data_IF_302252274679
#
_entry.id   IF_302252274679
#
_cell.length_a   1.000
_cell.length_b   1.000
_cell.length_c   1.000
_cell.angle_alpha   90.00
_cell.angle_beta   90.00
_cell.angle_gamma   90.00
#
_symmetry.space_group_name_H-M   'P 1'
#
loop_
_entity.id
_entity.type
_entity.pdbx_description
1 polymer ?
#
# COMPACT_ATOMS: atom_id res chain seq x y z
N UNK A 1 -1.20 21.65 75.89
CA UNK A 1 -0.26 21.55 76.62
C UNK A 1 1.10 21.37 75.52
N UNK A 2 1.90 22.58 74.98
CA UNK A 2 3.18 22.03 75.52
C UNK A 2 4.02 21.36 76.14
N UNK A 3 5.24 21.18 75.86
CA UNK A 3 6.42 22.07 75.41
C UNK A 3 7.55 20.92 74.52
N UNK A 4 7.85 21.23 73.87
CA UNK A 4 9.63 22.33 73.38
C UNK A 4 10.76 21.32 74.29
N UNK A 5 11.81 21.34 73.88
CA UNK A 5 13.80 21.47 73.77
C UNK A 5 13.61 20.07 74.00
N UNK A 6 15.05 19.62 73.52
CA UNK A 6 16.54 20.22 73.03
C UNK A 6 17.40 19.26 72.49
N UNK A 7 18.03 19.44 71.31
CA UNK A 7 18.92 20.05 71.03
C UNK A 7 20.41 19.98 71.76
N UNK A 8 21.06 19.51 70.83
CA UNK A 8 22.93 19.74 71.36
C UNK A 8 23.94 18.54 71.70
N UNK A 9 24.98 17.87 71.36
CA UNK A 9 26.40 18.53 70.75
C UNK A 9 26.94 17.55 69.95
N UNK A 10 27.42 17.31 68.93
CA UNK A 10 28.96 17.28 68.31
C UNK A 10 29.95 16.62 69.60
N UNK A 11 30.75 15.64 68.12
CA UNK A 11 32.36 15.50 67.67
C UNK A 11 32.28 13.68 67.63
N UNK A 12 33.26 13.70 66.54
CA UNK A 12 33.87 13.90 65.51
C UNK A 12 35.05 12.78 65.02
N UNK A 13 35.06 12.27 63.88
CA UNK A 13 35.64 11.59 62.62
C UNK A 13 35.95 10.32 63.09
N UNK A 14 35.87 9.29 61.79
CA UNK A 14 36.64 8.80 60.99
C UNK A 14 35.80 7.17 60.83
N UNK A 15 35.93 7.64 58.92
CA UNK A 15 36.32 5.82 58.38
C UNK A 15 36.03 5.01 58.35
N UNK A 16 34.68 4.74 57.43
CA UNK A 16 34.74 3.56 56.52
C UNK A 16 34.65 2.07 56.54
N UNK A 17 33.87 1.50 55.97
CA UNK A 17 33.07 0.07 55.38
C UNK A 17 32.70 -0.60 56.23
N UNK A 18 31.43 -0.52 55.73
CA UNK A 18 30.28 -1.52 55.98
C UNK A 18 30.54 -2.78 55.09
N UNK A 19 30.44 -3.69 55.12
CA UNK A 19 30.33 -5.11 54.70
C UNK A 19 29.88 -6.56 54.99
N UNK A 20 28.82 -6.96 54.94
CA UNK A 20 28.12 -8.19 54.93
C UNK A 20 27.34 -8.94 56.50
N UNK A 21 26.20 -9.19 56.83
CA UNK A 21 25.42 -9.88 55.97
C UNK A 21 23.85 -9.97 55.94
N UNK A 22 23.66 -10.27 54.44
CA UNK A 22 22.43 -11.41 54.16
C UNK A 22 21.05 -10.83 55.11
N UNK A 23 19.56 -10.67 54.39
CA UNK A 23 18.53 -11.68 54.14
C UNK A 23 17.87 -11.50 52.32
N UNK A 24 17.81 -12.60 51.84
CA UNK A 24 17.50 -12.87 50.26
C UNK A 24 16.16 -12.39 49.95
N UNK A 25 16.26 -11.56 48.29
CA UNK A 25 15.27 -11.15 47.92
C UNK A 25 15.66 -11.86 47.06
N UNK A 26 14.79 -12.55 45.83
CA UNK A 26 14.75 -13.62 45.09
C UNK A 26 14.65 -12.42 43.72
N UNK A 27 16.07 -12.58 43.38
CA UNK A 27 16.18 -12.35 41.74
C UNK A 27 15.63 -12.89 40.73
N UNK A 28 13.78 -13.03 40.56
CA UNK A 28 13.64 -13.44 38.89
C UNK A 28 14.56 -12.67 37.91
N UNK A 29 15.69 -13.54 37.45
CA UNK A 29 16.36 -12.78 36.61
C UNK A 29 15.32 -12.75 35.16
N UNK A 30 15.04 -12.12 34.61
CA UNK A 30 13.97 -11.62 33.49
C UNK A 30 15.05 -11.86 32.18
N UNK A 31 15.22 -13.17 32.06
CA UNK A 31 15.72 -13.59 31.07
C UNK A 31 14.90 -12.58 30.04
N UNK A 32 15.19 -11.28 29.43
CA UNK A 32 14.45 -11.00 28.04
C UNK A 32 14.67 -11.93 26.94
N UNK A 33 14.39 -12.86 26.41
CA UNK A 33 14.06 -13.54 25.33
C UNK A 33 14.02 -12.46 24.52
N UNK A 34 14.88 -11.91 24.15
CA UNK A 34 15.02 -11.24 22.70
C UNK A 34 14.83 -12.41 21.68
N UNK A 35 13.57 -12.07 21.47
CA UNK A 35 13.10 -13.01 20.36
C UNK A 35 14.19 -11.65 19.09
N UNK A 36 14.97 -12.38 18.25
CA UNK A 36 15.52 -12.03 17.73
C UNK A 36 14.65 -11.98 16.75
N UNK A 37 13.87 -10.76 16.16
CA UNK A 37 13.50 -10.93 15.22
C UNK A 37 14.33 -11.04 13.67
N UNK A 38 14.42 -11.82 13.39
CA UNK A 38 15.73 -11.46 12.02
C UNK A 38 14.76 -11.15 10.95
N UNK A 39 15.85 -9.67 10.73
CA UNK A 39 15.68 -8.95 9.71
C UNK A 39 15.37 -9.49 8.64
N UNK A 40 14.06 -8.95 7.65
CA UNK A 40 13.48 -9.14 6.42
C UNK A 40 14.70 -9.18 5.67
N UNK A 41 15.15 -10.10 4.73
CA UNK A 41 15.97 -10.27 4.08
C UNK A 41 15.92 -10.02 3.10
N UNK A 42 16.61 -9.28 2.16
CA UNK A 42 16.96 -8.55 1.01
C UNK A 42 17.64 -9.82 0.40
N UNK A 43 16.64 -9.89 -0.73
CA UNK A 43 17.55 -11.11 -1.62
C UNK A 43 18.02 -10.98 -3.26
N UNK A 44 19.29 -11.15 -3.51
CA UNK A 44 19.42 -10.19 -4.89
C UNK A 44 18.93 -11.46 -6.24
N UNK A 45 17.94 -11.35 -6.92
CA UNK A 45 16.91 -11.82 -8.00
C UNK A 45 18.06 -11.49 -9.17
N UNK A 46 18.53 -10.14 -9.38
CA UNK A 46 19.20 -9.85 -10.54
C UNK A 46 20.33 -8.94 -10.42
N UNK A 47 21.48 -8.26 -11.23
CA UNK A 47 21.89 -7.18 -10.89
C UNK A 47 21.14 -6.10 -10.94
N UNK A 48 21.16 -5.00 -10.71
CA UNK A 48 21.08 -3.57 -10.81
C UNK A 48 20.25 -3.00 -12.05
N UNK A 49 19.88 -3.02 -12.37
CA UNK A 49 19.20 -2.19 -13.53
C UNK A 49 19.08 -2.71 -14.95
N UNK A 50 18.77 -4.54 -14.46
CA UNK A 50 18.87 -5.39 -15.65
C UNK A 50 17.62 -5.15 -16.19
N UNK A 51 16.16 -4.76 -15.38
CA UNK A 51 15.29 -4.34 -15.73
C UNK A 51 15.14 -2.60 -15.71
N UNK A 52 15.49 -2.38 -17.07
CA UNK A 52 16.07 -0.93 -16.99
C UNK A 52 14.41 0.06 -16.88
N UNK A 53 14.31 0.98 -15.21
CA UNK A 53 13.49 1.81 -15.74
C UNK A 53 13.52 2.87 -16.45
N UNK A 54 11.80 3.60 -16.79
CA UNK A 54 11.65 4.60 -17.80
C UNK A 54 12.22 5.95 -17.13
N UNK A 55 13.19 6.53 -17.03
CA UNK A 55 13.38 8.10 -16.74
C UNK A 55 12.64 9.12 -17.49
N UNK A 56 12.36 8.87 -18.78
CA UNK A 56 12.26 10.02 -19.24
C UNK A 56 10.58 9.46 -20.46
N UNK A 57 9.94 9.29 -20.10
CA UNK A 57 8.47 8.63 -20.70
C UNK A 57 7.94 9.84 -21.39
N UNK A 58 8.03 8.82 -22.85
CA UNK A 58 6.53 9.62 -23.67
C UNK A 58 5.58 9.60 -23.59
N UNK A 59 4.52 9.99 -24.15
CA UNK A 59 3.05 9.66 -24.53
C UNK A 59 2.51 9.95 -25.04
N UNK A 60 0.97 9.45 -25.90
CA UNK A 60 0.35 9.19 -27.00
C UNK A 60 -1.43 8.96 -26.37
N UNK A 61 -2.41 10.13 -27.43
CA UNK A 61 -3.62 9.97 -26.69
C UNK A 61 -4.17 8.88 -26.88
N UNK A 62 -5.08 8.18 -25.88
CA UNK A 62 -5.84 7.50 -25.39
C UNK A 62 -6.07 6.61 -27.14
N UNK A 63 -6.84 7.48 -28.22
CA UNK A 63 -7.29 7.16 -29.30
C UNK A 63 -6.09 6.33 -30.42
N UNK A 64 -4.91 7.24 -30.39
CA UNK A 64 -3.63 6.33 -30.72
C UNK A 64 -2.95 5.35 -30.10
N UNK A 65 -3.09 4.71 -28.96
CA UNK A 65 -2.54 3.50 -28.23
C UNK A 65 -2.34 2.25 -28.51
N UNK A 66 -3.97 2.20 -29.44
CA UNK A 66 -4.04 1.04 -29.85
C UNK A 66 -3.54 -0.07 -29.18
N UNK A 67 -3.82 -0.42 -27.92
CA UNK A 67 -4.28 -1.36 -26.55
C UNK A 67 -5.29 -2.31 -26.91
N UNK A 68 -5.27 -3.58 -26.50
CA UNK A 68 -6.60 -4.14 -26.68
C UNK A 68 -7.60 -4.25 -25.40
N UNK A 69 -8.63 -4.20 -25.33
CA UNK A 69 -9.79 -3.40 -24.18
C UNK A 69 -9.36 -4.31 -22.93
N UNK A 70 -9.18 -5.52 -23.24
CA UNK A 70 -8.91 -6.20 -21.78
C UNK A 70 -7.35 -6.13 -21.22
N UNK A 71 -6.90 -5.53 -22.10
CA UNK A 71 -4.82 -5.16 -21.62
C UNK A 71 -5.10 -4.50 -19.95
N UNK A 72 -4.46 -4.95 -19.29
CA UNK A 72 -4.46 -4.10 -17.72
C UNK A 72 -3.54 -3.55 -17.88
N UNK A 73 -3.81 -2.13 -17.39
CA UNK A 73 -3.44 -0.75 -17.26
C UNK A 73 -3.27 -0.28 -15.74
N UNK A 74 -1.80 0.00 -15.47
CA UNK A 74 -2.36 1.45 -14.07
C UNK A 74 -2.83 2.48 -14.40
N UNK A 75 -3.97 2.80 -14.53
CA UNK A 75 -4.18 4.38 -14.22
C UNK A 75 -4.03 5.14 -13.42
N UNK A 76 -4.04 6.71 -13.38
CA UNK A 76 -4.30 7.59 -12.81
C UNK A 76 -4.85 8.76 -13.02
N UNK A 77 -4.99 9.76 -12.15
CA UNK A 77 -5.83 11.07 -12.19
C UNK A 77 -5.15 11.68 -11.64
N UNK A 78 -4.38 12.86 -11.97
CA UNK A 78 -3.50 13.91 -10.70
C UNK A 78 -4.05 15.45 -11.26
N UNK A 79 -5.02 16.16 -10.94
CA UNK A 79 -5.47 17.18 -11.50
C UNK A 79 -5.93 17.19 -12.75
N UNK A 80 -6.77 16.41 -12.97
CA UNK A 80 -8.17 16.11 -14.06
C UNK A 80 -7.28 15.35 -15.18
N UNK A 81 -5.11 15.52 -14.90
CA UNK A 81 -4.98 15.30 -16.02
C UNK A 81 -4.88 13.51 -15.83
N UNK A 82 -5.31 12.59 -16.76
CA UNK A 82 -5.54 11.32 -16.92
C UNK A 82 -3.77 10.70 -17.43
N UNK A 83 -3.53 9.30 -16.54
CA UNK A 83 -2.39 8.76 -17.53
C UNK A 83 -2.86 6.93 -17.36
N UNK A 84 -2.41 6.46 -18.41
CA UNK A 84 -2.28 4.94 -18.39
C UNK A 84 -0.97 4.42 -18.33
N UNK A 85 -0.47 3.68 -17.90
CA UNK A 85 0.56 2.73 -18.12
C UNK A 85 0.50 1.22 -18.20
N UNK A 86 0.73 0.73 -19.45
CA UNK A 86 0.62 -0.75 -19.77
C UNK A 86 1.32 -1.43 -19.08
N UNK A 87 0.57 -2.55 -17.84
CA UNK A 87 1.01 -3.37 -17.72
C UNK A 87 1.94 -4.76 -18.51
N UNK A 88 1.62 -4.57 -19.72
CA UNK A 88 2.33 -5.37 -20.27
C UNK A 88 4.02 -4.66 -20.42
N UNK A 89 3.67 -3.48 -20.92
CA UNK A 89 5.49 -2.61 -21.12
C UNK A 89 5.57 -2.34 -19.75
N UNK A 90 5.11 -2.06 -18.41
CA UNK A 90 5.49 -2.52 -17.43
C UNK A 90 6.39 -3.69 -16.49
N UNK A 91 5.43 -4.76 -17.10
CA UNK A 91 6.63 -6.31 -17.31
C UNK A 91 8.14 -5.86 -17.52
N UNK A 92 8.42 -4.88 -18.28
CA UNK A 92 9.76 -5.26 -18.76
C UNK A 92 10.46 -4.23 -18.26
N UNK A 93 9.95 -2.78 -17.33
CA UNK A 93 10.53 -1.80 -16.63
C UNK A 93 10.11 -1.64 -15.45
N UNK A 94 9.59 -1.99 -14.70
CA UNK A 94 8.59 -2.20 -13.72
C UNK A 94 8.70 -0.74 -13.10
N UNK A 95 9.40 0.69 -12.91
CA UNK A 95 9.17 2.23 -12.89
C UNK A 95 9.26 2.59 -13.74
N UNK A 96 8.26 3.76 -13.96
CA UNK A 96 8.27 4.53 -14.73
C UNK A 96 8.55 5.84 -13.61
N UNK A 97 9.77 6.62 -14.44
CA UNK A 97 9.82 8.17 -13.82
C UNK A 97 9.08 9.14 -14.12
N UNK A 98 7.60 9.74 -14.16
CA UNK A 98 7.05 10.26 -14.92
C UNK A 98 6.13 11.97 -13.75
N UNK A 99 5.83 12.97 -14.61
CA UNK A 99 5.88 14.04 -13.97
C UNK A 99 3.91 14.62 -14.56
N UNK A 100 3.38 14.41 -13.32
CA UNK A 100 1.89 15.04 -13.89
C UNK A 100 2.11 16.73 -13.67
N UNK A 101 1.54 17.62 -14.04
CA UNK A 101 1.89 19.29 -13.76
C UNK A 101 3.06 19.28 -12.68
N UNK A 102 2.66 19.63 -11.51
CA UNK A 102 3.94 19.68 -10.86
C UNK A 102 4.31 18.52 -9.84
N UNK A 103 3.71 17.31 -9.86
CA UNK A 103 3.53 16.13 -9.00
C UNK A 103 4.88 15.20 -9.75
N UNK A 104 5.65 15.15 -9.44
CA UNK A 104 6.39 14.00 -9.57
C UNK A 104 6.51 12.89 -8.75
N UNK A 105 6.07 11.65 -9.97
CA UNK A 105 5.96 10.52 -9.27
C UNK A 105 6.90 9.10 -10.08
N UNK A 106 6.34 8.58 -9.40
CA UNK A 106 7.21 7.33 -9.90
C UNK A 106 5.60 5.88 -9.74
N UNK A 107 5.77 5.40 -10.97
CA UNK A 107 4.66 4.45 -11.43
C UNK A 107 5.58 3.18 -10.85
N UNK A 108 5.10 2.04 -9.98
CA UNK A 108 5.57 1.23 -9.95
C UNK A 108 4.75 -0.48 -9.74
N UNK A 109 5.40 -1.30 -10.59
CA UNK A 109 5.01 -2.48 -10.76
C UNK A 109 5.24 -4.03 -10.32
N UNK A 110 5.15 -4.53 -9.82
CA UNK A 110 5.51 -5.79 -9.30
C UNK A 110 5.05 -7.19 -9.59
N UNK A 111 5.29 -7.48 -10.33
CA UNK A 111 4.27 -8.48 -10.98
C UNK A 111 4.22 -9.69 -10.51
N UNK A 112 5.42 -10.56 -9.92
CA UNK A 112 5.38 -11.21 -8.62
C UNK A 112 4.54 -11.30 -7.74
N UNK A 113 3.73 -9.92 -7.16
CA UNK A 113 3.05 -9.33 -6.49
C UNK A 113 1.60 -9.15 -6.93
N UNK A 114 1.50 -8.68 -8.21
CA UNK A 114 0.33 -8.53 -8.88
C UNK A 114 -0.10 -6.96 -8.29
N UNK A 115 0.82 -5.90 -7.87
CA UNK A 115 0.61 -5.22 -7.34
C UNK A 115 1.18 -3.55 -7.99
N UNK A 116 0.27 -2.72 -8.42
CA UNK A 116 0.37 -1.63 -8.57
C UNK A 116 0.86 -0.65 -7.23
N UNK A 117 1.48 0.37 -7.04
CA UNK A 117 1.75 1.26 -6.34
C UNK A 117 2.66 2.85 -6.90
N UNK A 118 1.97 4.10 -6.85
CA UNK A 118 2.31 5.18 -7.46
C UNK A 118 2.67 5.79 -6.58
N UNK A 119 3.91 6.47 -5.98
CA UNK A 119 4.20 7.76 -5.09
C UNK A 119 4.78 8.77 -5.55
N UNK A 120 4.61 9.60 -4.66
CA UNK A 120 5.06 11.09 -4.80
C UNK A 120 6.81 11.05 -4.72
N UNK A 121 8.07 11.26 -5.68
CA UNK A 121 9.28 10.88 -5.81
C UNK A 121 9.89 12.47 -5.11
N UNK A 122 9.00 13.13 -4.28
CA UNK A 122 9.71 14.58 -3.44
C UNK A 122 9.37 14.04 -1.91
N UNK A 123 10.76 14.04 -1.68
CA UNK A 123 10.99 13.90 0.28
C UNK A 123 11.58 15.33 0.47
N UNK A 124 11.37 16.01 1.53
CA UNK A 124 12.11 17.78 2.01
C UNK A 124 11.85 17.97 0.86
N UNK A 125 11.32 18.72 -0.38
CA UNK A 125 11.20 19.21 -1.25
C UNK A 125 12.41 19.09 -2.06
N UNK A 126 13.04 17.61 -2.63
CA UNK A 126 13.78 17.55 -3.11
C UNK A 126 13.68 16.19 -4.27
N UNK A 127 13.38 15.98 -5.54
CA UNK A 127 12.95 15.24 -6.46
C UNK A 127 14.37 14.03 -6.28
N UNK A 128 13.66 12.96 -6.82
CA UNK A 128 14.57 11.69 -6.56
C UNK A 128 13.93 10.97 -8.34
N UNK A 129 14.87 10.45 -8.68
CA UNK A 129 14.81 9.18 -9.01
C UNK A 129 14.71 7.83 -9.00
N UNK A 130 13.33 6.90 -9.72
CA UNK A 130 14.00 5.66 -8.99
C UNK A 130 14.26 4.41 -10.20
N UNK A 131 15.25 2.84 -10.12
CA UNK A 131 15.45 2.60 -10.53
C UNK A 131 15.32 1.27 -9.58
N UNK A 132 15.29 -0.09 -11.06
CA UNK A 132 15.20 -1.70 -10.33
C UNK A 132 16.55 -1.84 -9.75
N UNK A 133 16.75 -2.38 -8.15
CA UNK A 133 17.75 -2.69 -7.96
C UNK A 133 17.97 -3.98 -7.82
N UNK A 134 17.26 -5.07 -8.20
CA UNK A 134 17.19 -6.18 -9.20
C UNK A 134 16.89 -7.23 -7.83
N UNK A 135 17.00 -6.76 -6.44
CA UNK A 135 16.78 -7.14 -5.24
C UNK A 135 14.99 -7.46 -4.96
N UNK A 136 14.23 -8.55 -3.96
CA UNK A 136 13.17 -8.35 -3.68
C UNK A 136 13.25 -8.33 -2.47
N UNK A 137 12.43 -7.90 -1.56
CA UNK A 137 12.02 -8.53 0.10
C UNK A 137 10.41 -8.84 -0.04
N UNK A 138 10.66 -10.18 0.37
CA UNK A 138 9.19 -10.56 0.43
C UNK A 138 8.77 -11.43 -0.77
N UNK A 139 9.49 -11.54 -1.82
CA UNK A 139 9.44 -11.58 -3.15
C UNK A 139 8.33 -10.37 -3.71
N UNK A 140 8.86 -9.30 -3.21
CA UNK A 140 7.96 -8.00 -3.97
C UNK A 140 9.48 -6.89 -4.16
N UNK A 141 9.20 -6.40 -5.41
CA UNK A 141 10.24 -5.39 -5.66
C UNK A 141 10.85 -4.78 -4.79
N UNK A 142 12.28 -4.27 -4.68
CA UNK A 142 13.12 -3.51 -3.88
C UNK A 142 13.47 -2.25 -4.80
N UNK A 143 13.07 -0.95 -4.96
CA UNK A 143 13.37 0.32 -5.59
C UNK A 143 15.06 0.49 -5.11
N UNK A 144 15.49 1.42 -6.22
CA UNK A 144 16.56 2.24 -4.94
C UNK A 144 16.31 3.56 -5.93
N UNK A 145 16.71 5.20 -4.99
CA UNK A 145 17.19 5.92 -5.64
C UNK A 145 18.41 6.30 -6.42
N UNK A 146 18.61 6.83 -7.75
CA UNK A 146 19.62 7.38 -7.98
C UNK A 146 20.75 8.45 -7.67
N UNK A 147 20.14 9.08 -6.58
CA UNK A 147 21.02 10.08 -5.92
C UNK A 147 21.78 9.61 -4.69
N UNK A 148 21.35 8.78 -4.23
CA UNK A 148 21.70 8.30 -2.64
C UNK A 148 21.36 6.94 -2.37
N UNK A 149 21.44 6.11 -3.47
CA UNK A 149 21.54 4.69 -3.36
C UNK A 149 20.86 3.80 -2.20
N UNK A 150 19.78 4.99 -1.63
CA UNK A 150 18.86 4.01 -0.69
C UNK A 150 18.26 3.36 -1.14
N UNK A 151 17.80 2.29 -0.49
CA UNK A 151 16.71 0.83 -1.17
C UNK A 151 15.26 1.31 -0.22
N UNK A 152 14.20 0.59 -1.19
CA UNK A 152 12.75 1.36 -0.52
C UNK A 152 11.75 0.08 -1.44
N UNK A 153 11.37 -0.59 -0.98
CA UNK A 153 10.56 -2.04 -0.69
C UNK A 153 8.97 -1.27 -1.14
N UNK A 154 8.75 -1.35 -2.39
CA UNK A 154 7.30 -1.46 -3.26
C UNK A 154 6.40 -0.96 -2.26
N UNK A 155 6.13 -2.29 -1.08
CA UNK A 155 4.72 -2.25 -0.66
C UNK A 155 4.16 -0.94 0.58
N UNK A 156 5.31 -0.50 1.24
CA UNK A 156 5.40 0.63 1.85
C UNK A 156 6.25 1.62 1.67
N UNK A 157 6.95 1.76 0.97
CA UNK A 157 7.82 3.08 0.48
C UNK A 157 8.67 3.87 1.14
N UNK A 158 9.01 2.89 2.48
CA UNK A 158 9.84 3.20 3.56
C UNK A 158 11.12 2.93 3.17
N UNK A 159 12.44 3.62 3.19
CA UNK A 159 13.77 3.23 2.81
C UNK A 159 14.41 2.52 4.20
N UNK A 160 14.73 1.16 3.62
CA UNK A 160 15.28 0.42 5.13
C UNK A 160 16.50 0.48 5.35
N UNK A 161 17.01 1.02 3.65
CA UNK A 161 18.56 1.12 4.13
C UNK A 161 19.30 1.95 2.67
N UNK A 162 20.61 2.36 3.06
CA UNK A 162 21.32 3.91 2.87
C UNK A 162 21.06 5.33 3.24
N UNK A 163 21.39 6.03 2.47
CA UNK A 163 20.95 7.57 3.12
C UNK A 163 19.91 8.07 3.78
N UNK A 164 18.88 7.50 3.24
CA UNK A 164 17.26 8.32 3.10
C UNK A 164 16.83 7.17 4.29
N UNK A 165 17.38 6.05 5.11
CA UNK A 165 16.61 5.48 5.85
C UNK A 165 15.70 5.63 7.04
N UNK A 166 14.45 5.17 6.93
CA UNK A 166 13.18 5.81 7.89
C UNK A 166 12.49 6.78 7.22
N UNK A 167 13.26 7.33 5.85
CA UNK A 167 12.28 8.52 4.72
C UNK A 167 11.26 7.44 4.82
N UNK A 168 9.90 8.12 4.42
CA UNK A 168 8.68 7.25 3.31
C UNK A 168 8.13 8.41 2.52
N UNK A 169 7.99 7.66 1.82
CA UNK A 169 7.49 7.81 0.09
C UNK A 169 6.23 8.32 0.31
N UNK A 170 5.00 9.53 -0.06
CA UNK A 170 3.63 9.72 -0.35
C UNK A 170 3.10 8.72 -1.10
N UNK A 171 2.50 7.93 -0.54
CA UNK A 171 1.75 7.15 -1.61
C UNK A 171 0.25 8.17 -2.31
N UNK A 172 0.28 8.05 -3.89
CA UNK A 172 -0.57 8.79 -4.71
C UNK A 172 -2.26 7.84 -4.22
N UNK A 173 -3.00 8.23 -4.04
CA UNK A 173 -4.34 7.88 -4.17
C UNK A 173 -4.52 7.72 -5.41
N UNK A 174 -5.56 6.88 -5.48
CA UNK A 174 -6.86 6.69 -6.60
C UNK A 174 -5.77 5.82 -7.86
N UNK A 175 -4.91 5.45 -7.53
CA UNK A 175 -3.93 4.62 -8.63
C UNK A 175 -5.15 3.38 -8.63
N UNK A 176 -5.35 2.56 -9.94
CA UNK A 176 -6.08 1.51 -10.17
C UNK A 176 -5.20 0.41 -11.16
N UNK A 177 -5.34 -0.56 -11.32
CA UNK A 177 -4.69 -1.60 -12.11
C UNK A 177 -6.39 -2.15 -12.78
N UNK A 178 -6.84 -1.74 -13.96
CA UNK A 178 -7.96 -2.32 -14.64
C UNK A 178 -7.81 -2.25 -16.22
N UNK A 179 -8.91 -3.01 -16.13
CA UNK A 179 -9.27 -2.93 -18.10
C UNK A 179 -8.99 -1.77 -18.62
N UNK A 180 -7.74 -1.79 -20.05
CA UNK A 180 -7.67 -0.88 -20.70
C UNK A 180 -8.88 -0.20 -21.04
N UNK A 181 -9.88 -1.26 -21.54
CA UNK A 181 -11.16 -0.73 -22.05
C UNK A 181 -12.30 0.26 -20.91
N UNK A 182 -12.16 0.20 -20.08
CA UNK A 182 -12.70 0.22 -18.76
C UNK A 182 -12.25 1.88 -18.52
N UNK A 183 -10.77 1.39 -18.27
CA UNK A 183 -9.74 3.24 -18.58
C UNK A 183 -10.43 4.24 -19.20
N UNK A 184 -10.33 3.60 -20.30
CA UNK A 184 -10.53 4.62 -21.83
C UNK A 184 -12.06 5.13 -21.57
N UNK A 185 -13.16 4.43 -21.01
CA UNK A 185 -14.40 4.80 -21.55
C UNK A 185 -14.88 5.61 -20.22
N UNK A 186 -13.70 5.55 -19.16
CA UNK A 186 -14.04 6.88 -18.46
C UNK A 186 -13.10 7.95 -18.30
N UNK A 187 -11.72 7.41 -19.09
CA UNK A 187 -11.11 8.65 -19.23
C UNK A 187 -10.38 8.75 -20.65
N UNK A 188 -11.62 9.25 -22.00
CA UNK A 188 -11.46 9.22 -22.96
C UNK A 188 -9.92 10.06 -23.53
N UNK A 189 -9.11 10.93 -22.63
CA UNK A 189 -9.07 11.78 -22.98
C UNK A 189 -7.16 11.55 -22.44
N UNK A 190 -6.86 10.35 -21.94
CA UNK A 190 -5.95 9.91 -21.07
C UNK A 190 -4.73 9.92 -21.65
N UNK A 191 -3.35 10.62 -21.73
CA UNK A 191 -2.31 10.06 -21.82
C UNK A 191 -1.32 8.74 -21.77
N UNK A 192 -1.21 7.83 -22.91
CA UNK A 192 -0.73 6.82 -22.83
C UNK A 192 0.36 6.46 -22.94
N UNK A 193 1.54 5.93 -22.09
CA UNK A 193 2.32 5.95 -21.66
C UNK A 193 3.37 5.39 -23.17
N UNK A 194 4.29 5.65 -23.54
CA UNK A 194 5.14 5.16 -24.98
C UNK A 194 6.06 5.20 -25.12
N UNK A 195 7.40 4.02 -25.02
CA UNK A 195 8.38 3.93 -25.04
C UNK A 195 9.10 3.55 -26.02
N UNK A 196 10.23 3.92 -26.50
CA UNK A 196 10.81 3.74 -27.88
C UNK A 196 9.64 4.01 -28.86
N UNK A 197 8.01 4.03 -29.03
CA UNK A 197 7.28 3.93 -29.99
C UNK A 197 6.38 3.18 -29.39
N UNK A 198 6.67 2.06 -28.88
CA UNK A 198 5.95 1.06 -28.07
C UNK A 198 4.93 1.19 -27.21
N UNK A 199 3.89 1.06 -27.00
CA UNK A 199 2.92 1.12 -26.23
C UNK A 199 2.27 0.19 -25.18
N UNK A 200 2.66 -1.13 -25.58
CA UNK A 200 2.47 -2.49 -25.46
C UNK A 200 3.56 -3.38 -25.57
N UNK A 201 4.04 -4.22 -24.96
CA UNK A 201 4.70 -5.73 -25.90
C UNK A 201 3.55 -6.47 -26.20
N UNK A 202 2.41 -6.67 -26.05
CA UNK A 202 0.89 -7.19 -27.00
C UNK A 202 0.67 -8.39 -26.03
N UNK A 203 1.66 -8.78 -24.89
CA UNK A 203 1.23 -10.26 -23.91
C UNK A 203 1.72 -9.87 -22.47
N UNK A 204 1.00 -10.79 -22.43
CA UNK A 204 1.80 -11.13 -20.49
C UNK A 204 2.76 -11.89 -20.54
N UNK A 205 3.87 -11.57 -20.43
CA UNK A 205 5.02 -12.41 -20.16
C UNK A 205 5.01 -13.16 -18.84
N UNK A 206 4.30 -13.04 -18.12
CA UNK A 206 3.49 -13.49 -16.38
C UNK A 206 2.17 -13.83 -16.59
N UNK A 207 2.00 -14.67 -17.95
CA UNK A 207 0.55 -14.80 -17.27
C UNK A 207 0.61 -16.19 -16.89
N UNK A 208 1.60 -17.26 -17.35
CA UNK A 208 1.50 -18.42 -16.48
C UNK A 208 1.58 -18.80 -15.37
N UNK A 209 2.77 -17.50 -15.21
CA UNK A 209 3.18 -17.18 -13.69
C UNK A 209 1.58 -16.98 -12.86
N UNK A 210 0.94 -15.74 -13.40
CA UNK A 210 -0.09 -15.88 -12.84
C UNK A 210 -1.16 -16.87 -12.71
N UNK A 211 -1.22 -17.79 -13.23
CA UNK A 211 -2.20 -18.97 -12.85
C UNK A 211 -2.03 -20.10 -12.43
N UNK A 212 -0.61 -20.33 -11.97
CA UNK A 212 0.05 -21.11 -11.16
C UNK A 212 -0.02 -20.48 -9.15
N UNK A 213 0.61 -22.28 -9.23
CA UNK A 213 0.63 -21.96 -7.53
C UNK A 213 1.71 -21.68 -6.81
N UNK A 214 2.54 -21.13 -7.45
CA UNK A 214 4.31 -20.78 -6.86
C UNK A 214 4.17 -19.50 -6.09
N UNK A 215 5.10 -19.33 -5.24
CA UNK A 215 4.87 -18.38 -4.26
C UNK A 215 6.26 -17.73 -4.73
N UNK A 216 6.28 -16.72 -5.64
CA UNK A 216 7.15 -16.37 -6.26
C UNK A 216 8.37 -16.92 -6.04
N UNK A 217 9.49 -16.35 -6.23
CA UNK A 217 10.51 -16.71 -6.56
C UNK A 217 11.87 -17.36 -5.61
N UNK A 218 11.82 -16.94 -4.53
CA UNK A 218 12.10 -16.82 -3.15
C UNK A 218 11.16 -17.40 -2.09
N UNK A 219 11.45 -18.82 -1.03
CA UNK A 219 10.82 -19.01 -0.31
C UNK A 219 10.07 -17.98 0.59
N UNK A 220 8.90 -17.69 0.78
CA UNK A 220 8.02 -17.23 1.69
C UNK A 220 8.35 -17.64 3.01
N UNK A 221 8.33 -16.47 4.26
CA UNK A 221 8.56 -16.58 5.25
C UNK A 221 7.20 -17.43 6.33
N UNK A 222 5.94 -16.48 6.51
CA UNK A 222 4.64 -16.50 6.88
C UNK A 222 4.32 -17.07 5.98
N UNK A 223 3.51 -17.98 5.67
CA UNK A 223 2.73 -18.83 5.04
C UNK A 223 0.89 -18.70 5.70
N UNK A 224 0.33 -18.13 5.01
CA UNK A 224 -0.84 -18.21 5.38
C UNK A 224 -1.68 -18.79 4.38
N UNK A 225 -2.60 -20.30 4.96
CA UNK A 225 -3.38 -20.71 4.41
C UNK A 225 -4.72 -20.66 4.28
N UNK A 226 -5.48 -19.67 4.88
CA UNK A 226 -6.71 -18.97 4.73
C UNK A 226 -7.16 -18.51 3.64
N UNK A 227 -6.44 -18.37 2.91
CA UNK A 227 -6.76 -18.43 1.83
C UNK A 227 -6.26 -18.55 0.22
N UNK A 228 -6.03 -18.52 -0.85
CA UNK A 228 -5.71 -19.26 -2.18
C UNK A 228 -4.48 -18.45 -2.23
N UNK A 229 -3.43 -19.24 -2.56
CA UNK A 229 -1.72 -18.30 -2.65
C UNK A 229 -1.85 -17.05 -3.30
N UNK A 230 -2.36 -16.65 -4.83
CA UNK A 230 -2.53 -15.95 -5.49
C UNK A 230 -3.94 -15.26 -5.24
N UNK A 231 -4.78 -15.48 -4.42
CA UNK A 231 -5.81 -15.08 -4.01
C UNK A 231 -5.69 -13.12 -3.84
N UNK A 232 -6.06 -12.95 -4.81
CA UNK A 232 -6.53 -11.33 -4.98
C UNK A 232 -7.03 -10.60 -3.79
N UNK A 233 -6.40 -9.61 -3.05
CA UNK A 233 -7.52 -9.25 -2.04
C UNK A 233 -7.02 -7.88 -2.00
N UNK A 234 -7.97 -6.98 -1.31
CA UNK A 234 -7.78 -5.57 -0.70
C UNK A 234 -7.75 -5.45 0.74
N UNK A 235 -6.22 -5.08 0.40
CA UNK A 235 -5.54 -4.99 1.88
C UNK A 235 -5.35 -3.49 2.25
N UNK A 236 -5.48 -3.33 3.61
CA UNK A 236 -5.89 -1.65 4.32
C UNK A 236 -4.50 -1.87 5.54
N UNK A 237 -4.30 -1.09 6.10
CA UNK A 237 -3.71 -0.53 6.92
C UNK A 237 -4.49 0.73 7.72
N UNK A 238 -4.65 0.64 9.38
CA UNK A 238 -5.08 1.71 10.07
C UNK A 238 -4.66 1.61 11.55
N UNK A 239 -3.86 2.25 11.70
CA UNK A 239 -3.68 2.45 13.40
C UNK A 239 -2.24 1.27 13.69
N UNK A 240 -1.80 1.00 12.26
CA UNK A 240 -0.83 0.14 12.40
C UNK A 240 -1.12 -1.40 12.45
N UNK A 241 -2.52 -1.90 12.18
CA UNK A 241 -3.39 -2.69 12.17
C UNK A 241 -3.62 -3.23 10.70
N UNK A 242 -4.17 -4.51 10.57
CA UNK A 242 -4.29 -4.92 8.92
C UNK A 242 -5.21 -5.90 8.93
N UNK A 243 -5.86 -5.63 7.79
CA UNK A 243 -7.11 -6.18 7.37
C UNK A 243 -7.31 -6.60 5.76
N UNK A 244 -7.75 -7.51 5.46
CA UNK A 244 -8.15 -7.78 4.12
C UNK A 244 -9.28 -8.32 3.22
N UNK A 245 -9.89 -8.17 2.51
CA UNK A 245 -11.37 -8.17 1.89
C UNK A 245 -11.06 -8.97 0.81
N UNK A 246 -10.95 -10.02 0.67
CA UNK A 246 -10.68 -10.70 -0.44
C UNK A 246 -11.67 -10.68 -1.93
N UNK A 247 -11.07 -11.04 -3.25
CA UNK A 247 -12.13 -10.74 -3.91
C UNK A 247 -13.55 -11.41 -3.98
N UNK A 248 -13.25 -12.59 -4.05
CA UNK A 248 -14.68 -13.42 -4.09
C UNK A 248 -15.75 -12.85 -3.42
N UNK A 249 -15.61 -12.42 -2.00
CA UNK A 249 -16.64 -11.49 -1.12
C UNK A 249 -17.65 -10.72 -2.18
N UNK A 250 -16.89 -10.20 -3.68
CA UNK A 250 -17.69 -9.00 -4.21
C UNK A 250 -18.92 -9.94 -5.47
N UNK A 251 -18.49 -11.05 -5.57
CA UNK A 251 -19.03 -11.94 -6.82
C UNK A 251 -20.16 -11.45 -6.00
N UNK A 252 -21.24 -11.39 -5.39
CA UNK A 252 -22.42 -11.17 -4.95
C UNK A 252 -22.65 -9.83 -4.95
N UNK A 253 -21.95 -8.94 -4.40
CA UNK A 253 -22.22 -7.04 -4.01
C UNK A 253 -21.07 -6.59 -4.82
N UNK A 254 -21.16 -5.32 -5.33
CA UNK A 254 -20.35 -4.71 -5.00
C UNK A 254 -19.31 -3.89 -4.00
N UNK A 255 -20.13 -3.70 -2.80
CA UNK A 255 -20.10 -2.93 -1.95
C UNK A 255 -20.30 -3.54 -0.61
N UNK A 256 -19.38 -3.58 0.20
CA UNK A 256 -19.19 -4.18 1.65
C UNK A 256 -18.56 -2.92 2.83
N UNK A 257 -19.62 -3.01 3.76
CA UNK A 257 -19.73 -1.84 4.93
C UNK A 257 -19.07 -3.11 5.62
N UNK A 258 -17.90 -2.21 7.08
CA UNK A 258 -17.15 -2.83 7.85
C UNK A 258 -16.82 -1.51 8.89
N UNK A 259 -16.79 -2.25 10.01
CA UNK A 259 -15.74 -1.61 10.62
C UNK A 259 -14.18 -1.76 11.69
N UNK A 260 -13.28 -1.18 11.34
CA UNK A 260 -11.49 -1.47 11.09
C UNK A 260 -11.18 -0.34 12.33
N UNK A 261 -10.58 -0.52 13.31
CA UNK A 261 -9.85 0.23 14.26
C UNK A 261 -10.19 1.16 14.44
N UNK A 262 -11.66 1.65 14.53
CA UNK A 262 -12.37 2.80 14.37
C UNK A 262 -13.54 3.85 13.80
N UNK A 263 -12.45 3.54 12.12
CA UNK A 263 -13.13 3.90 10.85
C UNK A 263 -13.71 2.60 10.26
N UNK A 264 -15.50 3.80 10.08
CA UNK A 264 -16.46 3.27 9.30
C UNK A 264 -15.92 3.16 7.92
N UNK A 265 -15.73 1.68 6.99
CA UNK A 265 -15.08 1.47 5.92
C UNK A 265 -16.44 1.24 4.99
N UNK A 266 -16.54 1.45 4.03
CA UNK A 266 -16.70 1.49 2.99
C UNK A 266 -15.63 0.60 1.59
N UNK A 267 -16.56 -0.44 1.76
CA UNK A 267 -15.28 -1.10 0.58
C UNK A 267 -15.99 -1.55 -0.58
N UNK A 268 -15.38 -0.77 -1.64
CA UNK A 268 -16.28 -1.43 -3.35
C UNK A 268 -15.10 -1.51 -4.49
N UNK A 269 -15.87 -2.54 -4.83
CA UNK A 269 -15.35 -3.60 -6.31
C UNK A 269 -16.37 -3.15 -7.16
N UNK A 270 -16.25 -2.83 -8.24
CA UNK A 270 -17.05 -3.19 -9.37
C UNK A 270 -16.23 -4.29 -10.49
N UNK A 271 -16.92 -5.60 -10.40
CA UNK A 271 -16.66 -6.51 -11.08
C UNK A 271 -16.33 -6.03 -12.35
N UNK A 272 -17.48 -5.82 -13.49
CA UNK A 272 -16.91 -5.45 -14.68
C UNK A 272 -16.02 -4.48 -15.27
N UNK A 273 -15.29 -3.46 -14.23
CA UNK A 273 -14.66 -2.24 -14.70
C UNK A 273 -13.08 -2.55 -13.68
N UNK A 274 -13.38 -3.42 -12.96
CA UNK A 274 -11.94 -3.95 -12.21
C UNK A 274 -11.88 -2.74 -11.29
N UNK A 275 -12.60 -1.27 -11.16
CA UNK A 275 -12.58 -0.32 -10.03
C UNK A 275 -12.48 -0.95 -8.52
N UNK A 276 -11.38 -0.75 -7.38
CA UNK A 276 -11.71 -0.67 -6.35
C UNK A 276 -11.37 0.85 -5.71
N UNK A 277 -12.46 0.60 -4.84
CA UNK A 277 -11.98 2.10 -4.10
C UNK A 277 -12.90 1.78 -2.47
N UNK A 278 -11.63 1.95 -1.50
CA UNK A 278 -12.39 2.39 0.04
C UNK A 278 -12.34 3.50 0.60
N UNK A 279 -13.67 3.88 1.25
CA UNK A 279 -13.91 4.99 1.87
C UNK A 279 -14.00 5.00 3.39
N UNK A 280 -13.63 5.82 4.36
CA UNK A 280 -14.76 6.82 5.63
C UNK A 280 -16.27 6.62 5.12
N UNK A 281 -16.88 6.02 5.56
CA UNK A 281 -18.60 5.96 4.83
C UNK A 281 -18.93 7.34 6.52
N UNK A 282 -18.07 7.30 7.10
CA UNK A 282 -18.56 8.61 8.32
C UNK A 282 -18.15 10.27 7.30
N UNK A 283 -19.51 10.43 7.07
CA UNK A 283 -19.28 12.07 6.31
C UNK A 283 -20.00 12.95 7.49
N UNK A 284 -19.79 14.32 7.96
CA UNK A 284 -20.30 15.39 8.89
C UNK A 284 -20.90 14.80 10.11
N UNK A 285 -20.24 13.69 10.67
CA UNK A 285 -20.69 12.85 12.06
C UNK A 285 -21.86 12.07 11.93
N UNK A 286 -22.27 11.90 10.07
CA UNK A 286 -23.26 10.89 9.79
C UNK A 286 -22.64 9.81 9.28
N UNK A 287 -23.14 8.16 9.48
CA UNK A 287 -22.44 7.33 9.31
C UNK A 287 -23.26 6.68 7.83
N UNK A 288 -22.66 6.89 6.77
CA UNK A 288 -23.64 6.24 5.76
C UNK A 288 -23.77 4.67 5.30
N UNK A 289 -24.90 4.36 5.37
CA UNK A 289 -24.94 3.00 5.24
C UNK A 289 -25.71 2.61 4.14
N UNK A 290 -25.21 1.55 3.41
CA UNK A 290 -25.88 0.89 2.55
C UNK A 290 -27.04 -0.47 2.86
N UNK A 291 -28.15 -0.34 3.01
CA UNK A 291 -28.90 -1.50 3.31
C UNK A 291 -28.68 -2.79 2.74
N UNK A 292 -28.89 -4.35 2.69
CA UNK A 292 -28.74 -5.49 2.34
C UNK A 292 -29.32 -5.32 0.98
N UNK A 293 -29.32 -4.34 -0.05
CA UNK A 293 -29.86 -4.04 -1.40
C UNK A 293 -28.41 -4.07 -2.02
N UNK A 294 -28.26 -5.34 -2.09
CA UNK A 294 -26.82 -5.66 -2.88
C UNK A 294 -26.65 -5.07 -4.14
N UNK A 295 -27.29 -3.99 -4.84
CA UNK A 295 -26.84 -3.64 -6.46
C UNK A 295 -27.47 -1.78 -6.03
N UNK A 296 -27.60 -0.88 -5.06
CA UNK A 296 -28.23 0.34 -5.17
C UNK A 296 -27.33 0.69 -4.06
N UNK A 297 -26.55 1.71 -5.02
CA UNK A 297 -25.77 2.65 -4.64
C UNK A 297 -26.93 4.42 -4.42
N UNK A 298 -27.60 4.15 -3.71
CA UNK A 298 -28.46 4.56 -2.59
C UNK A 298 -28.36 4.43 -1.37
N UNK A 299 -27.68 4.75 -0.34
CA UNK A 299 -27.48 4.85 0.99
C UNK A 299 -29.16 5.00 1.32
N UNK A 300 -29.08 4.58 2.68
CA UNK A 300 -30.40 4.88 3.52
C UNK A 300 -30.53 5.33 4.80
N UNK A 301 -29.50 5.82 4.76
CA UNK A 301 -29.50 7.08 5.88
C UNK A 301 -29.72 8.31 6.06
N UNK A 302 -29.40 8.85 4.24
CA UNK A 302 -29.52 9.60 4.01
C UNK A 302 -30.27 10.20 2.65
N UNK A 303 -30.63 8.84 1.94
CA UNK A 303 -31.09 8.40 0.90
C UNK A 303 -30.69 9.69 -0.21
N UNK A 304 -29.23 9.02 -0.41
CA UNK A 304 -28.41 9.69 -1.03
C UNK A 304 -27.60 8.64 -2.21
N UNK A 305 -27.84 9.19 -3.50
CA UNK A 305 -27.34 8.10 -4.26
C UNK A 305 -26.06 8.55 -4.31
N UNK A 306 -24.98 7.86 -4.33
CA UNK A 306 -23.55 8.29 -5.01
C UNK A 306 -22.89 7.26 -6.17
N UNK A 307 -21.80 7.71 -6.57
CA UNK A 307 -20.98 7.55 -7.44
C UNK A 307 -20.09 6.97 -6.85
N UNK A 308 -19.71 5.47 -6.44
CA UNK A 308 -19.09 4.72 -5.93
C UNK A 308 -17.34 4.71 -6.47
N UNK A 309 -17.56 4.82 -7.75
CA UNK A 309 -15.82 5.04 -8.88
C UNK A 309 -15.31 5.87 -8.43
N UNK A 310 -16.02 7.40 -7.90
CA UNK A 310 -15.35 8.65 -7.43
C UNK A 310 -16.07 9.09 -5.92
N UNK A 311 -16.85 8.36 -5.45
CA UNK A 311 -16.94 9.19 -4.21
C UNK A 311 -18.35 9.97 -4.11
N UNK A 312 -18.56 10.26 -4.75
CA UNK A 312 -19.50 11.39 -4.90
C UNK A 312 -20.77 11.29 -4.82
N UNK A 313 -21.55 12.02 -4.29
CA UNK A 313 -23.15 12.36 -3.96
C UNK A 313 -23.36 12.69 -5.50
N UNK A 314 -24.36 11.78 -5.85
CA UNK A 314 -24.80 12.58 -7.31
C UNK A 314 -26.28 13.14 -7.47
N UNK A 315 -27.12 12.57 -6.59
CA UNK A 315 -28.57 13.11 -5.85
C UNK A 315 -28.71 12.57 -4.52
N UNK A 316 -29.56 13.31 -3.86
CA UNK A 316 -30.26 13.01 -2.05
C UNK A 316 -29.53 14.48 -1.79
N UNK A 317 -29.64 14.20 0.13
CA UNK A 317 -29.27 15.07 0.83
C UNK A 317 -27.79 15.11 0.59
N UNK A 318 -27.35 14.59 0.32
CA UNK A 318 -25.73 14.80 0.58
C UNK A 318 -25.25 14.82 -1.06
N UNK A 319 -26.18 15.20 -1.71
CA UNK A 319 -25.58 15.80 -3.04
C UNK A 319 -24.54 16.84 -3.09
N UNK A 320 -23.07 16.48 -3.89
CA UNK A 320 -21.75 17.39 -4.47
C UNK A 320 -21.14 17.03 -2.83
N UNK A 321 -21.23 16.24 -2.03
CA UNK A 321 -20.50 16.01 -0.80
C UNK A 321 -19.94 14.73 -1.39
N UNK A 322 -18.17 14.56 -0.94
CA UNK A 322 -17.11 13.47 -1.04
C UNK A 322 -16.42 12.50 -0.03
N UNK A 323 -16.92 11.29 -0.15
CA UNK A 323 -16.37 9.77 0.73
C UNK A 323 -14.78 10.10 0.95
N UNK A 324 -14.43 10.11 1.57
CA UNK A 324 -12.91 10.03 2.52
C UNK A 324 -12.17 8.83 2.09
N UNK A 325 -11.40 8.81 1.34
CA UNK A 325 -10.83 7.27 0.48
C UNK A 325 -9.98 7.25 1.96
N UNK A 326 -9.72 6.37 2.18
CA UNK A 326 -8.58 4.87 2.39
C UNK A 326 -7.43 3.98 1.56
N UNK A 327 -6.46 4.67 1.86
CA UNK A 327 -5.67 3.86 1.47
C UNK A 327 -5.42 2.66 1.68
N UNK A 328 -5.33 1.63 -0.06
CA UNK A 328 -5.32 0.10 0.28
C UNK A 328 -4.11 -0.25 -1.10
N UNK A 329 -3.98 -1.64 -0.69
CA UNK A 329 -3.08 -2.26 -1.75
C UNK A 329 -3.70 -3.15 -2.15
N UNK A 330 -4.10 -3.38 -3.94
CA UNK A 330 -4.60 -4.78 -4.32
C UNK A 330 -3.45 -5.38 -4.71
N UNK A 331 -3.11 -6.76 -4.02
CA UNK A 331 -2.10 -7.59 -3.96
C UNK A 331 -2.84 -9.18 -3.33
N UNK A 332 -1.66 -9.77 -4.58
CA UNK A 332 -1.76 -11.34 -4.21
C UNK A 332 -1.44 -11.53 -2.57
N UNK A 333 -2.25 -12.48 -1.87
CA UNK A 333 -2.51 -12.70 -0.82
C UNK A 333 -1.11 -13.23 0.21
N UNK A 334 -0.60 -14.38 -0.91
CA UNK A 334 0.85 -14.86 -0.19
C UNK A 334 1.51 -13.85 0.00
N UNK A 335 1.63 -13.00 -0.55
CA UNK A 335 3.00 -11.38 -0.50
C UNK A 335 2.30 -10.61 1.14
N UNK A 336 0.84 -9.93 0.88
CA UNK A 336 0.29 -9.62 1.79
C UNK A 336 0.49 -10.34 3.15
N UNK A 337 0.26 -11.40 3.19
CA UNK A 337 0.83 -12.57 4.75
C UNK A 337 1.77 -12.24 4.80
N UNK A 338 2.82 -12.37 4.27
CA UNK A 338 4.29 -12.55 4.52
C UNK A 338 4.35 -11.23 5.00
N UNK A 339 4.00 -9.86 4.83
CA UNK A 339 4.28 -8.98 5.38
C UNK A 339 3.72 -8.37 6.25
N UNK A 340 2.28 -9.10 6.60
CA UNK A 340 1.64 -8.77 7.58
C UNK A 340 0.95 -9.99 8.33
N UNK A 341 1.46 -10.91 8.73
CA UNK A 341 0.55 -11.77 9.11
C UNK A 341 -0.20 -11.82 10.33
N UNK A 342 -0.20 -11.31 10.86
CA UNK A 342 -1.19 -10.59 11.96
C UNK A 342 -2.76 -10.18 10.90
N UNK A 343 -3.02 -10.51 10.33
CA UNK A 343 -4.06 -9.39 8.94
C UNK A 343 -5.57 -10.44 9.69
N UNK A 344 -6.39 -9.39 9.62
CA UNK A 344 -7.73 -9.95 9.95
C UNK A 344 -8.40 -9.97 8.81
N UNK A 345 -9.40 -11.32 8.34
CA UNK A 345 -9.50 -11.17 7.44
C UNK A 345 -11.57 -11.13 7.40
N UNK A 346 -11.41 -10.61 6.49
CA UNK A 346 -13.48 -9.84 6.53
C UNK A 346 -13.81 -11.47 5.94
N UNK A 347 -14.90 -11.56 6.17
CA UNK A 347 -16.07 -12.62 5.93
C UNK A 347 -17.20 -12.86 5.33
#
# INVERSE_FOLDING_TARGET
MLIEYSLCRKHLCLFYLALCFSIFSTRLCWANTLISQKEDEIQNALPRDTIPAIKNPDFVHAEEAGLDENEPVVGITINDENRAYSVYLLNHHEIVNDRIGDTAIAVTWCPLANLAVVYNREIDSKEYTFGVSGNLLKNTLVMFDYETESLWPIVYGESIKGTLTGKKLKQISGCQKIPWGAWKKSHPDSLVLSHHGSRTVGYDVYGDYHKNEERGIFPAINIDQRLGVKANIIGIEIKGRHKAYPFYLFNNTPIITDEFQGVKLLVYRNNDTGIINVYDRQLDGVVIDFAEKVNNTTDTVTNTTWDMENGIGIKGNMKGRTLLPVNFLSVYWFVWADYFPDTEIFH
#
